data_IF_629782889240
#
_entry.id   IF_629782889240
#
_cell.length_a   1.000
_cell.length_b   1.000
_cell.length_c   1.000
_cell.angle_alpha   90.00
_cell.angle_beta   90.00
_cell.angle_gamma   90.00
#
_symmetry.space_group_name_H-M   'P 1'
#
loop_
_entity.id
_entity.type
_entity.pdbx_description
1 polymer ?
#
# COMPACT_ATOMS: atom_id res chain seq x y z
N UNK A 1 10.74 0.82 -18.82
CA UNK A 1 10.39 0.90 -17.09
C UNK A 1 9.99 2.40 -16.67
N UNK A 2 8.35 2.27 -16.45
CA UNK A 2 8.02 3.52 -15.71
C UNK A 2 8.74 3.95 -14.16
N UNK A 3 9.22 5.35 -13.86
CA UNK A 3 9.66 5.49 -12.86
C UNK A 3 9.02 6.63 -11.93
N UNK A 4 8.80 6.46 -10.74
CA UNK A 4 8.39 7.30 -10.13
C UNK A 4 9.33 7.97 -9.14
N UNK A 5 8.82 9.62 -9.06
CA UNK A 5 10.68 9.93 -8.10
C UNK A 5 9.80 10.65 -7.14
N UNK A 6 10.02 10.69 -6.14
CA UNK A 6 9.82 11.61 -4.08
C UNK A 6 10.27 10.77 -3.25
N UNK A 7 9.83 10.72 -2.48
CA UNK A 7 10.24 10.10 -1.03
C UNK A 7 8.90 9.38 -0.62
N UNK A 8 9.06 8.11 -0.18
CA UNK A 8 8.03 7.15 -0.02
C UNK A 8 8.03 6.53 1.20
N UNK A 9 6.75 6.69 2.16
CA UNK A 9 6.89 5.29 3.31
C UNK A 9 6.06 4.38 2.20
N UNK A 10 6.37 3.29 2.57
CA UNK A 10 6.15 1.68 2.34
C UNK A 10 5.35 1.34 3.18
N UNK A 11 4.11 0.46 3.05
CA UNK A 11 3.63 -0.57 4.15
C UNK A 11 3.00 -1.57 3.45
N UNK A 12 2.99 -2.78 3.94
CA UNK A 12 2.44 -4.33 3.68
C UNK A 12 1.44 -4.24 4.47
N UNK A 13 -0.07 -4.93 3.52
CA UNK A 13 -1.02 -4.91 3.76
C UNK A 13 -2.05 -6.19 3.61
N UNK A 14 -2.17 -7.16 4.30
CA UNK A 14 -2.86 -8.75 4.29
C UNK A 14 -4.54 -8.31 5.03
N UNK A 15 -5.43 -8.97 3.98
CA UNK A 15 -6.79 -8.90 3.52
C UNK A 15 -7.43 -8.67 2.80
N UNK A 16 -8.90 -9.25 2.69
CA UNK A 16 -10.00 -8.85 1.39
C UNK A 16 -9.65 -7.25 1.01
N UNK A 17 -9.84 -7.24 -0.45
CA UNK A 17 -9.83 -5.41 -0.52
C UNK A 17 -10.84 -5.10 0.03
N UNK A 18 -11.98 -5.37 0.57
CA UNK A 18 -13.07 -4.33 1.25
C UNK A 18 -12.10 -3.73 2.13
N UNK A 19 -11.06 -4.35 2.96
CA UNK A 19 -10.05 -3.73 4.12
C UNK A 19 -9.48 -2.79 3.74
N UNK A 20 -9.37 -2.40 2.09
CA UNK A 20 -8.82 -1.17 1.34
C UNK A 20 -8.55 0.11 2.31
N UNK A 21 -10.16 0.30 2.75
CA UNK A 21 -10.30 2.05 3.76
C UNK A 21 -9.62 1.38 5.01
N UNK A 22 -9.74 0.40 5.38
CA UNK A 22 -8.95 0.70 7.00
C UNK A 22 -7.43 0.81 6.38
N UNK A 23 -6.77 -0.04 5.64
CA UNK A 23 -5.25 0.22 4.95
C UNK A 23 -4.96 1.51 5.04
N UNK A 24 -5.70 2.38 4.31
CA UNK A 24 -5.17 3.54 3.68
C UNK A 24 -5.28 4.51 5.32
N UNK A 25 -6.52 5.03 5.73
CA UNK A 25 -6.85 5.48 7.00
C UNK A 25 -5.27 5.22 8.40
N UNK A 26 -5.25 3.73 8.16
CA UNK A 26 -3.74 3.04 9.08
C UNK A 26 -2.39 4.45 8.38
N UNK A 27 -2.69 3.81 6.84
CA UNK A 27 -1.16 4.69 6.36
C UNK A 27 -1.20 6.23 6.48
N UNK A 28 -2.19 6.78 6.24
CA UNK A 28 -2.64 8.26 7.30
C UNK A 28 -2.27 8.74 8.38
N UNK A 29 -2.24 7.61 9.50
CA UNK A 29 -2.26 7.82 10.64
C UNK A 29 -0.46 7.52 11.23
N UNK A 30 -0.58 6.11 10.02
CA UNK A 30 1.56 6.38 9.97
C UNK A 30 2.48 6.99 10.06
N UNK A 31 1.81 7.98 8.58
CA UNK A 31 2.38 8.93 7.92
C UNK A 31 2.45 10.91 9.20
N UNK A 32 1.13 10.46 9.49
CA UNK A 32 1.12 11.86 10.40
C UNK A 32 1.76 11.45 12.02
N UNK A 33 2.32 10.39 12.50
CA UNK A 33 2.79 9.64 13.67
C UNK A 33 4.01 10.02 13.11
N UNK A 34 4.89 10.35 11.80
CA UNK A 34 6.39 10.71 11.70
C UNK A 34 6.29 12.01 11.24
N UNK A 35 5.21 12.78 11.76
CA UNK A 35 5.58 14.43 11.17
C UNK A 35 5.20 14.73 10.17
N UNK A 36 4.67 14.22 8.90
CA UNK A 36 4.48 14.13 7.40
C UNK A 36 3.66 14.20 6.83
N UNK A 37 3.34 14.74 5.97
CA UNK A 37 2.04 15.13 5.16
C UNK A 37 2.30 13.95 3.77
N UNK A 38 0.46 13.38 3.70
CA UNK A 38 0.87 12.60 2.27
C UNK A 38 0.55 13.23 1.29
N UNK A 39 1.39 13.33 0.05
CA UNK A 39 0.90 14.17 -1.10
C UNK A 39 0.11 13.33 -1.95
N UNK A 40 0.48 12.23 -2.48
CA UNK A 40 0.22 11.14 -3.55
C UNK A 40 0.42 9.80 -2.52
N UNK A 41 -0.73 9.14 -2.57
CA UNK A 41 -0.96 7.47 -2.43
C UNK A 41 -0.83 6.70 -3.87
N UNK A 42 -0.29 5.48 -4.01
CA UNK A 42 -0.48 4.78 -4.39
C UNK A 42 0.02 2.99 -3.69
N UNK A 43 -1.44 2.02 -4.43
CA UNK A 43 -1.59 0.60 -3.82
C UNK A 43 -1.42 -0.17 -5.30
N UNK A 44 -0.79 -1.47 -5.16
CA UNK A 44 -0.47 -2.24 -5.71
C UNK A 44 -0.59 -3.83 -5.36
N UNK A 45 -0.99 -4.74 -5.80
CA UNK A 45 -0.97 -6.15 -5.30
C UNK A 45 0.34 -7.04 -5.50
N UNK A 46 1.27 -7.46 -5.06
CA UNK A 46 2.43 -8.17 -4.88
C UNK A 46 2.46 -9.35 -5.90
N UNK A 47 1.52 -10.06 -6.30
CA UNK A 47 0.83 -10.80 -6.92
C UNK A 47 0.11 -11.26 -7.59
N UNK A 48 -0.18 -12.10 -9.26
CA UNK A 48 -1.21 -12.22 -10.43
C UNK A 48 -2.26 -12.93 -9.52
N UNK A 49 -3.65 -12.53 -10.39
CA UNK A 49 -4.25 -13.11 -9.69
C UNK A 49 -4.76 -14.62 -9.70
N UNK A 50 -3.95 -15.61 -10.72
CA UNK A 50 -3.37 -17.17 -10.72
C UNK A 50 -2.24 -17.24 -9.38
N UNK A 51 -1.68 -16.55 -9.49
CA UNK A 51 -0.64 -16.54 -8.17
C UNK A 51 -1.87 -16.97 -6.85
N UNK A 52 -2.23 -15.78 -7.02
CA UNK A 52 -3.12 -15.17 -5.56
C UNK A 52 -3.90 -16.68 -4.97
N UNK A 53 -4.77 -17.67 -5.99
CA UNK A 53 -5.33 -18.40 -6.12
C UNK A 53 -3.97 -19.38 -5.82
N UNK A 54 -3.22 -19.88 -6.12
CA UNK A 54 -2.16 -21.30 -5.79
C UNK A 54 -1.53 -21.03 -4.33
N UNK A 55 -1.08 -19.59 -4.18
CA UNK A 55 -0.52 -19.40 -2.87
C UNK A 55 -1.26 -19.27 -2.02
N UNK A 56 -2.30 -19.03 -2.04
CA UNK A 56 -3.74 -18.33 -0.58
C UNK A 56 -3.98 -16.66 0.05
N UNK A 57 -2.65 -15.98 -0.32
CA UNK A 57 -2.33 -14.75 0.01
C UNK A 57 -1.81 -14.09 -1.19
N UNK A 58 -2.70 -12.67 -0.95
CA UNK A 58 -2.22 -11.60 -1.71
C UNK A 58 -2.01 -10.43 -1.22
N UNK A 59 -0.88 -10.29 -0.80
CA UNK A 59 -0.10 -8.63 -0.15
C UNK A 59 -0.89 -7.76 -0.61
N UNK A 60 -1.28 -6.70 -0.35
CA UNK A 60 -1.21 -5.14 -0.85
C UNK A 60 0.10 -4.51 -0.57
N UNK A 61 0.58 -3.53 -1.28
CA UNK A 61 1.48 -2.58 -0.28
C UNK A 61 1.01 -1.16 -0.80
N UNK A 62 1.11 -0.76 0.12
CA UNK A 62 0.72 1.30 -0.22
C UNK A 62 2.17 1.83 0.07
N UNK A 63 2.41 2.73 -1.28
CA UNK A 63 3.40 4.12 -1.10
C UNK A 63 2.61 5.31 -1.14
N UNK A 64 2.85 6.10 0.13
CA UNK A 64 2.73 6.95 0.34
C UNK A 64 3.84 8.32 0.33
N UNK A 65 3.41 9.08 -0.82
CA UNK A 65 4.48 10.26 -0.90
C UNK A 65 4.05 11.12 0.02
N UNK A 66 5.36 12.01 0.54
CA UNK A 66 5.69 12.52 1.23
C UNK A 66 6.74 14.10 0.55
#
# INVERSE_FOLDING_TARGET
MERISGTFFSKVFEGPYKDAGKWHKEMKRYVASKGKEIKRMYSFYTTCPACAKVYGKNYTVLLAMV
#
